data_IF_287763259362
#
_entry.id   IF_287763259362
#
_cell.length_a   1.000
_cell.length_b   1.000
_cell.length_c   1.000
_cell.angle_alpha   90.00
_cell.angle_beta   90.00
_cell.angle_gamma   90.00
#
_symmetry.space_group_name_H-M   'P 1'
#
loop_
_entity.id
_entity.type
_entity.pdbx_description
1 polymer ?
#
# COMPACT_ATOMS: atom_id res chain seq x y z
N UNK A 1 -12.67 -19.80 -15.33
CA UNK A 1 -14.09 -19.99 -15.27
C UNK A 1 -13.86 -20.55 -13.54
N UNK A 2 -13.20 -21.61 -13.48
CA UNK A 2 -12.58 -22.14 -11.60
C UNK A 2 -11.99 -20.75 -10.95
N UNK A 3 -11.06 -20.39 -11.20
CA UNK A 3 -10.47 -19.14 -10.68
C UNK A 3 -11.30 -17.89 -10.20
N UNK A 4 -12.18 -17.51 -11.16
CA UNK A 4 -13.03 -16.21 -11.10
C UNK A 4 -14.19 -16.89 -10.04
N UNK A 5 -14.64 -17.64 -9.89
CA UNK A 5 -15.39 -18.26 -8.98
C UNK A 5 -14.79 -18.66 -7.70
N UNK A 6 -13.84 -19.32 -7.46
CA UNK A 6 -12.82 -19.11 -6.54
C UNK A 6 -12.55 -18.02 -5.88
N UNK A 7 -11.97 -17.15 -6.13
CA UNK A 7 -12.10 -15.51 -6.06
C UNK A 7 -13.01 -15.13 -5.23
N UNK A 8 -14.43 -15.16 -6.16
CA UNK A 8 -15.80 -14.85 -5.64
C UNK A 8 -16.36 -15.49 -4.23
N UNK A 9 -15.58 -17.19 -3.73
CA UNK A 9 -16.34 -17.56 -3.15
C UNK A 9 -15.04 -17.01 -1.68
N UNK A 10 -13.53 -16.76 -2.04
CA UNK A 10 -12.51 -16.10 -1.32
C UNK A 10 -13.16 -14.92 -0.35
N UNK A 11 -13.84 -13.51 -1.34
CA UNK A 11 -14.37 -12.96 -0.99
C UNK A 11 -15.72 -13.07 -0.31
N UNK A 12 -16.23 -13.94 -0.92
CA UNK A 12 -17.62 -14.12 0.41
C UNK A 12 -17.03 -14.66 1.83
N UNK A 13 -16.22 -15.24 1.41
CA UNK A 13 -15.84 -15.62 2.76
C UNK A 13 -15.27 -14.60 3.98
N UNK A 14 -14.89 -13.61 3.23
CA UNK A 14 -13.62 -12.44 3.63
C UNK A 14 -15.50 -11.62 4.76
N UNK A 15 -16.39 -11.69 3.80
CA UNK A 15 -17.53 -10.87 4.25
C UNK A 15 -18.04 -11.71 4.96
N UNK A 16 -18.36 -12.98 5.17
CA UNK A 16 -18.87 -13.80 5.97
C UNK A 16 -18.25 -13.52 7.94
N UNK A 17 -16.91 -13.45 8.05
CA UNK A 17 -16.59 -13.82 9.42
C UNK A 17 -16.06 -11.94 9.73
N UNK A 18 -16.46 -11.96 10.79
CA UNK A 18 -16.52 -10.18 11.70
C UNK A 18 -15.20 -9.45 11.37
N UNK A 19 -14.88 -9.15 10.15
CA UNK A 19 -13.88 -8.28 9.90
C UNK A 19 -12.58 -8.38 10.13
N UNK A 20 -11.77 -7.92 9.22
CA UNK A 20 -10.11 -7.71 9.03
C UNK A 20 -9.29 -9.38 9.58
N UNK A 21 -9.64 -9.98 8.76
CA UNK A 21 -8.69 -11.09 8.51
C UNK A 21 -7.44 -10.68 7.71
N UNK A 22 -6.61 -10.53 8.31
CA UNK A 22 -5.32 -9.80 7.30
C UNK A 22 -4.61 -11.20 6.42
N UNK A 23 -5.03 -12.30 6.87
CA UNK A 23 -4.21 -13.26 6.27
C UNK A 23 -4.81 -14.50 5.32
N UNK A 24 -5.93 -13.93 5.43
CA UNK A 24 -7.25 -14.41 3.99
C UNK A 24 -7.34 -13.01 3.00
N UNK A 25 -7.30 -11.84 3.57
CA UNK A 25 -6.51 -10.94 2.53
C UNK A 25 -5.37 -11.04 1.42
N UNK A 26 -4.33 -11.21 2.54
CA UNK A 26 -2.97 -11.62 1.96
C UNK A 26 -3.40 -12.86 0.65
N UNK A 27 -3.83 -13.85 1.11
CA UNK A 27 -3.90 -14.90 0.40
C UNK A 27 -4.69 -15.12 -1.15
N UNK A 28 -5.41 -13.83 -0.92
CA UNK A 28 -6.74 -13.41 -1.70
C UNK A 28 -5.61 -12.79 -2.94
N UNK A 29 -5.26 -11.87 -2.22
CA UNK A 29 -4.15 -10.85 -3.06
C UNK A 29 -3.52 -11.61 -3.88
N UNK A 30 -2.84 -12.58 -3.29
CA UNK A 30 -1.44 -13.46 -3.97
C UNK A 30 -2.10 -14.21 -5.05
N UNK A 31 -3.70 -14.71 -4.46
CA UNK A 31 -4.25 -16.04 -5.39
C UNK A 31 -4.40 -15.09 -6.85
N UNK A 32 -4.92 -13.24 -6.94
CA UNK A 32 -5.37 -12.54 -8.04
C UNK A 32 -3.78 -12.48 -8.68
N UNK A 33 -2.92 -11.83 -8.10
CA UNK A 33 -1.39 -12.24 -8.36
C UNK A 33 -1.22 -12.92 -9.87
N UNK A 34 -0.87 -14.22 -8.96
CA UNK A 34 -0.93 -15.23 -9.44
C UNK A 34 -1.63 -15.57 -11.22
N UNK A 35 -3.04 -15.48 -11.11
CA UNK A 35 -3.50 -15.85 -12.16
C UNK A 35 -3.42 -14.86 -13.05
N UNK A 36 -3.04 -13.46 -12.89
CA UNK A 36 -2.79 -12.23 -13.44
C UNK A 36 -1.39 -12.60 -14.44
N UNK A 37 -0.07 -13.23 -13.66
CA UNK A 37 0.99 -13.53 -14.27
C UNK A 37 0.67 -14.92 -15.31
N UNK A 38 -0.05 -15.76 -14.82
CA UNK A 38 -0.49 -17.28 -15.92
C UNK A 38 -1.47 -16.44 -17.10
N UNK A 39 -2.46 -15.59 -16.66
CA UNK A 39 -3.15 -15.33 -18.08
C UNK A 39 -2.04 -14.89 -19.36
N UNK A 40 -2.75 -15.20 -20.62
CA UNK A 40 -2.07 -14.81 -21.67
C UNK A 40 -2.13 -12.97 -22.11
N UNK A 41 -1.77 -12.56 -22.66
CA UNK A 41 -1.73 -11.36 -22.79
C UNK A 41 -3.09 -11.00 -23.82
N UNK A 42 -3.55 -9.79 -23.90
CA UNK A 42 -5.11 -9.39 -24.92
C UNK A 42 -5.01 -8.16 -25.48
N UNK A 43 -5.58 -8.07 -26.46
CA UNK A 43 -5.33 -6.50 -26.77
C UNK A 43 -6.03 -5.33 -26.38
N UNK A 44 -5.88 -4.21 -26.53
CA UNK A 44 -6.29 -2.91 -26.11
C UNK A 44 -7.81 -2.66 -26.49
N UNK A 45 -7.73 -2.95 -27.90
CA UNK A 45 -8.98 -2.56 -28.32
C UNK A 45 -10.58 -2.75 -27.96
N UNK A 46 -10.69 -4.14 -27.38
CA UNK A 46 -11.80 -4.24 -26.79
C UNK A 46 -11.89 -4.23 -25.12
N UNK A 47 -11.03 -3.87 -24.84
CA UNK A 47 -10.83 -3.17 -22.96
C UNK A 47 -11.24 -1.51 -22.99
N UNK A 48 -10.28 -0.89 -24.47
CA UNK A 48 -10.95 0.73 -24.47
C UNK A 48 -12.56 0.88 -24.72
N UNK A 49 -13.31 0.16 -25.26
CA UNK A 49 -14.50 0.09 -25.55
C UNK A 49 -15.14 -0.39 -24.21
N UNK A 50 -14.79 -1.23 -23.90
CA UNK A 50 -15.55 -2.07 -22.13
C UNK A 50 -15.19 -0.28 -21.21
N UNK A 51 -14.14 0.66 -21.30
CA UNK A 51 -13.85 1.32 -20.51
C UNK A 51 -14.90 2.67 -20.94
N UNK A 52 -15.02 3.09 -22.02
CA UNK A 52 -15.78 3.99 -22.66
C UNK A 52 -17.56 3.76 -22.16
N UNK A 53 -17.84 2.77 -22.56
CA UNK A 53 -18.78 1.90 -22.43
C UNK A 53 -19.55 2.08 -20.78
N UNK A 54 -18.46 2.26 -20.13
CA UNK A 54 -18.85 1.81 -18.57
C UNK A 54 -18.74 3.53 -17.87
N UNK A 55 -18.11 3.85 -18.51
CA UNK A 55 -18.00 5.10 -17.87
C UNK A 55 -19.20 6.05 -18.05
N UNK A 56 -20.20 6.41 -17.35
CA UNK A 56 -21.28 7.06 -17.30
C UNK A 56 -21.33 8.46 -17.22
N UNK A 57 -20.63 8.39 -15.82
CA UNK A 57 -20.65 9.91 -15.36
C UNK A 57 -19.71 11.23 -15.94
N UNK A 58 -19.87 11.94 -16.22
CA UNK A 58 -19.00 13.29 -16.50
C UNK A 58 -17.22 13.25 -15.88
N UNK A 59 -17.55 12.43 -14.10
CA UNK A 59 -16.38 12.84 -13.94
C UNK A 59 -15.42 11.17 -14.27
N UNK A 60 -16.44 10.06 -14.58
CA UNK A 60 -15.63 9.33 -15.00
C UNK A 60 -14.48 9.33 -16.22
N UNK A 61 -15.70 10.05 -16.90
CA UNK A 61 -15.06 10.21 -18.65
C UNK A 61 -13.52 10.81 -18.85
N UNK A 62 -13.55 12.23 -17.97
CA UNK A 62 -13.06 13.27 -17.76
C UNK A 62 -11.61 12.49 -16.84
N UNK A 63 -11.90 11.63 -16.17
CA UNK A 63 -10.06 11.00 -15.51
C UNK A 63 -10.18 9.90 -16.41
N UNK A 64 -10.82 9.57 -17.60
CA UNK A 64 -10.74 8.31 -18.61
C UNK A 64 -9.76 8.98 -19.18
N UNK A 65 -9.85 10.17 -19.93
CA UNK A 65 -9.39 11.00 -20.70
C UNK A 65 -7.78 11.35 -20.66
N UNK A 66 -7.78 11.46 -19.37
CA UNK A 66 -6.15 12.14 -18.54
C UNK A 66 -5.88 10.69 -18.53
N UNK A 67 -5.90 9.75 -18.28
CA UNK A 67 -5.52 8.59 -18.35
C UNK A 67 -4.82 7.48 -19.53
N UNK A 68 -5.64 8.00 -20.83
CA UNK A 68 -5.45 7.34 -21.95
C UNK A 68 -3.60 7.12 -22.54
N UNK A 69 -3.02 7.88 -22.00
CA UNK A 69 -1.70 7.60 -22.51
C UNK A 69 -0.80 6.47 -21.45
N UNK A 70 -1.61 6.50 -19.96
CA UNK A 70 -1.02 5.34 -19.54
C UNK A 70 -1.76 4.27 -19.89
N UNK A 71 -2.88 4.01 -20.51
CA UNK A 71 -3.58 2.92 -20.49
C UNK A 71 -3.25 2.03 -22.01
N UNK A 72 -2.47 3.08 -22.69
CA UNK A 72 -1.58 2.48 -24.12
C UNK A 72 -0.34 1.81 -23.52
N UNK A 73 0.11 3.06 -22.63
CA UNK A 73 1.85 2.15 -21.98
C UNK A 73 1.80 1.19 -21.48
N UNK A 74 0.49 0.87 -21.01
CA UNK A 74 -0.23 -0.58 -20.00
C UNK A 74 -0.15 -1.67 -20.91
N UNK A 75 -0.80 -1.29 -22.27
CA UNK A 75 -1.29 -2.42 -23.42
C UNK A 75 0.13 -3.28 -23.62
N UNK A 76 1.25 -1.85 -24.09
CA UNK A 76 2.25 -1.95 -24.56
C UNK A 76 3.75 -3.07 -23.83
N UNK A 77 3.15 -2.94 -22.07
CA UNK A 77 3.31 -2.96 -21.10
C UNK A 77 3.31 -4.68 -20.62
N UNK A 78 2.24 -4.96 -21.90
CA UNK A 78 1.44 -6.29 -21.86
C UNK A 78 0.41 -6.78 -20.25
N UNK A 79 -0.02 -5.40 -20.09
CA UNK A 79 -0.68 -5.31 -18.56
C UNK A 79 -2.56 -6.14 -18.85
N UNK A 80 -2.70 -5.35 -20.15
CA UNK A 80 -3.94 -6.65 -20.43
C UNK A 80 -4.10 -7.48 -20.70
N UNK A 81 -4.59 -8.72 -20.69
CA UNK A 81 -4.95 -9.99 -20.09
C UNK A 81 -6.09 -10.35 -20.66
N UNK A 82 -6.18 -11.92 -20.89
CA UNK A 82 -7.44 -12.80 -21.56
C UNK A 82 -7.85 -13.09 -20.19
N UNK A 83 -8.63 -13.07 -19.45
CA UNK A 83 -9.20 -12.99 -18.30
C UNK A 83 -10.29 -13.82 -17.79
N UNK A 84 -11.18 -14.19 -16.76
CA UNK A 84 -11.83 -15.04 -16.90
C UNK A 84 -13.29 -14.36 -17.09
N UNK A 85 -12.74 -12.65 -16.61
CA UNK A 85 -13.85 -11.76 -16.63
C UNK A 85 -13.82 -11.07 -18.30
N UNK A 86 -13.25 -11.33 -18.83
CA UNK A 86 -12.73 -11.00 -20.55
C UNK A 86 -11.48 -10.12 -20.69
N UNK A 87 -10.88 -9.56 -21.72
CA UNK A 87 -9.78 -9.11 -22.03
C UNK A 87 -9.90 -8.28 -21.45
N UNK A 88 -9.09 -7.68 -20.33
CA UNK A 88 -8.73 -6.39 -19.65
C UNK A 88 -7.72 -6.32 -19.06
N UNK A 89 -7.24 -5.12 -18.25
CA UNK A 89 -6.15 -4.78 -17.21
C UNK A 89 -6.19 -5.32 -16.03
N UNK A 90 -5.22 -5.75 -15.90
CA UNK A 90 -5.22 -6.65 -14.48
C UNK A 90 -5.46 -5.61 -13.11
N UNK A 91 -5.06 -4.38 -13.42
CA UNK A 91 -5.36 -3.62 -12.32
C UNK A 91 -6.97 -3.45 -12.37
N UNK A 92 -7.90 -3.45 -13.82
CA UNK A 92 -9.18 -3.55 -13.66
C UNK A 92 -9.79 -4.41 -13.35
N UNK A 93 -9.11 -5.66 -13.21
CA UNK A 93 -9.67 -7.32 -12.60
C UNK A 93 -9.57 -6.35 -11.30
N UNK A 94 -8.89 -6.24 -10.77
CA UNK A 94 -8.22 -5.89 -9.35
C UNK A 94 -9.04 -4.86 -8.41
N UNK A 95 -9.68 -3.67 -9.98
CA UNK A 95 -10.97 -2.66 -9.14
C UNK A 95 -11.95 -3.21 -8.84
N UNK A 96 -12.36 -4.77 -9.31
CA UNK A 96 -13.41 -5.79 -8.90
C UNK A 96 -13.52 -5.77 -7.62
N UNK A 97 -12.72 -6.64 -6.66
CA UNK A 97 -13.07 -7.36 -5.87
C UNK A 97 -13.06 -5.97 -4.41
N UNK A 98 -12.09 -4.86 -5.00
CA UNK A 98 -11.78 -3.42 -4.09
C UNK A 98 -13.28 -2.60 -4.69
N UNK A 99 -14.03 -2.51 -5.27
CA UNK A 99 -15.17 -2.30 -5.72
C UNK A 99 -16.18 -2.14 -4.58
N UNK A 100 -15.87 -3.71 -4.42
CA UNK A 100 -17.04 -4.33 -3.93
C UNK A 100 -16.67 -4.36 -2.35
N UNK A 101 -15.49 -4.19 -1.58
CA UNK A 101 -15.20 -4.28 -0.41
C UNK A 101 -15.55 -2.56 -0.13
N UNK A 102 -15.29 -1.31 -0.70
CA UNK A 102 -15.56 -0.11 -0.25
C UNK A 102 -17.12 -0.27 -0.85
N UNK A 103 -18.55 -0.73 -1.40
CA UNK A 103 -19.27 -0.71 -1.55
C UNK A 103 -19.79 -0.97 -0.27
N UNK A 104 -19.63 -1.79 0.68
CA UNK A 104 -20.06 -2.78 1.46
C UNK A 104 -19.74 -1.83 2.65
N UNK A 105 -18.39 -0.95 2.69
CA UNK A 105 -17.88 0.06 3.73
C UNK A 105 -17.30 -0.50 4.50
N UNK A 106 -15.91 -1.42 3.84
CA UNK A 106 -15.04 -2.10 4.20
C UNK A 106 -13.81 -1.17 3.20
N UNK A 107 -13.76 -0.02 3.54
CA UNK A 107 -12.15 0.34 2.59
C UNK A 107 -10.83 -0.18 3.60
N UNK A 108 -10.82 -0.04 4.61
CA UNK A 108 -9.84 -1.39 5.32
C UNK A 108 -9.53 -2.41 4.73
N UNK A 109 -10.20 -2.97 4.25
CA UNK A 109 -9.74 -4.37 3.48
C UNK A 109 -9.39 -4.34 2.28
N UNK A 110 -10.22 -3.23 1.67
CA UNK A 110 -9.31 -2.87 0.10
C UNK A 110 -8.46 -1.91 -0.01
N UNK A 111 -7.93 -1.31 0.79
CA UNK A 111 -6.76 -0.62 0.49
C UNK A 111 -6.04 -1.72 1.04
N UNK A 112 -5.60 -2.96 2.05
CA UNK A 112 -4.77 -3.52 2.40
C UNK A 112 -4.50 -4.39 1.73
N UNK A 113 -6.00 -5.52 0.65
CA UNK A 113 -5.99 -6.05 -0.41
C UNK A 113 -4.90 -5.33 -1.71
N UNK A 114 -5.41 -4.09 -2.34
CA UNK A 114 -4.39 -3.44 -2.97
C UNK A 114 -3.17 -3.03 -2.81
N UNK A 115 -2.84 -2.65 -1.47
CA UNK A 115 -1.31 -2.74 -1.15
C UNK A 115 -0.32 -4.14 -1.11
N UNK A 116 -1.26 -4.75 -0.51
CA UNK A 116 -0.65 -6.48 -1.17
C UNK A 116 -0.19 -6.93 -2.05
N UNK A 117 -1.44 -6.80 -3.03
CA UNK A 117 -1.37 -7.23 -4.56
C UNK A 117 0.00 -5.99 -5.10
N UNK A 118 -0.05 -5.25 -4.93
CA UNK A 118 0.75 -4.44 -5.81
C UNK A 118 2.66 -4.28 -4.74
N UNK A 119 2.64 -5.27 -4.01
CA UNK A 119 4.05 -5.98 -2.86
C UNK A 119 4.19 -7.11 -3.92
N UNK A 120 3.51 -8.26 -4.15
CA UNK A 120 3.77 -9.16 -4.90
C UNK A 120 3.32 -8.84 -6.35
N UNK A 121 2.94 -7.63 -7.24
CA UNK A 121 2.52 -7.92 -8.34
C UNK A 121 2.80 -6.01 -8.55
N UNK A 122 4.66 -5.48 -8.64
CA UNK A 122 4.51 -4.06 -8.69
C UNK A 122 3.77 -3.71 -10.16
N UNK A 123 3.41 -2.43 -9.84
CA UNK A 123 2.77 -1.74 -11.08
C UNK A 123 3.10 -0.40 -10.99
N UNK A 124 4.19 -0.03 -10.13
CA UNK A 124 4.90 1.38 -10.21
C UNK A 124 4.15 2.22 -9.65
N UNK A 125 4.13 3.77 -9.57
CA UNK A 125 3.29 5.37 -9.17
C UNK A 125 2.22 5.38 -10.45
N UNK A 126 2.55 5.29 -11.65
CA UNK A 126 1.52 5.03 -12.67
C UNK A 126 0.43 4.11 -12.60
N UNK A 127 0.86 3.12 -12.19
CA UNK A 127 -0.40 1.96 -12.05
C UNK A 127 -1.24 1.99 -10.85
N UNK A 128 -0.59 2.90 -9.62
CA UNK A 128 -1.66 3.22 -8.32
C UNK A 128 -2.42 4.18 -8.57
N UNK A 129 -1.75 5.04 -9.58
CA UNK A 129 -2.82 6.35 -9.95
C UNK A 129 -3.96 6.18 -10.79
N UNK A 130 -4.13 5.04 -11.50
CA UNK A 130 -5.18 4.74 -12.15
C UNK A 130 -6.36 3.69 -11.43
N UNK A 131 -5.90 3.21 -10.21
CA UNK A 131 -6.60 2.76 -9.34
C UNK A 131 -7.92 3.60 -9.14
N UNK A 132 -7.94 4.65 -8.78
CA UNK A 132 -9.16 5.57 -8.79
C UNK A 132 -10.20 5.69 -9.79
N UNK A 133 -9.60 5.99 -10.86
CA UNK A 133 -10.44 5.46 -12.06
C UNK A 133 -11.21 4.55 -12.11
N UNK A 134 -10.19 2.95 -12.18
CA UNK A 134 -10.76 1.95 -12.32
C UNK A 134 -11.54 1.47 -10.88
N UNK A 135 -11.60 1.74 -10.17
CA UNK A 135 -12.36 1.40 -9.10
C UNK A 135 -13.82 2.75 -9.42
N UNK A 136 -14.26 3.59 -9.96
CA UNK A 136 -14.95 3.85 -9.57
C UNK A 136 -16.21 3.70 -11.14
N UNK A 137 -14.87 3.25 -11.87
CA UNK A 137 -15.87 2.22 -13.00
C UNK A 137 -16.48 0.83 -12.37
N UNK A 138 -16.09 0.09 -11.91
CA UNK A 138 -16.57 -0.93 -10.71
C UNK A 138 -17.45 -0.69 -9.97
N UNK A 139 -17.45 0.53 -9.51
CA UNK A 139 -18.66 0.76 -8.46
C UNK A 139 -19.91 0.64 -9.04
N UNK A 140 -20.97 0.02 -7.96
CA UNK A 140 -22.14 -0.35 -8.19
C UNK A 140 -23.13 0.95 -8.58
N UNK A 141 -23.05 2.09 -8.31
CA UNK A 141 -23.64 3.24 -8.09
C UNK A 141 -23.04 4.74 -8.27
N UNK A 142 -23.51 5.25 -9.32
CA UNK A 142 -23.19 7.24 -9.50
C UNK A 142 -22.38 7.94 -8.56
N UNK A 143 -23.11 7.68 -7.30
CA UNK A 143 -23.09 8.41 -6.14
C UNK A 143 -21.92 8.08 -5.56
N UNK A 144 -21.39 6.49 -5.09
CA UNK A 144 -20.28 6.13 -5.16
C UNK A 144 -18.80 6.05 -6.23
N UNK A 145 -19.29 6.39 -7.08
CA UNK A 145 -17.76 6.58 -8.49
C UNK A 145 -17.57 7.68 -8.07
N UNK A 146 -18.72 8.76 -7.94
CA UNK A 146 -18.30 10.07 -8.38
C UNK A 146 -17.23 10.55 -6.56
N UNK A 147 -17.79 9.80 -5.71
CA UNK A 147 -16.89 9.77 -4.20
C UNK A 147 -15.47 9.14 -4.74
N UNK A 148 -15.47 8.43 -4.90
CA UNK A 148 -13.87 7.72 -5.38
C UNK A 148 -13.33 9.01 -6.02
N UNK A 149 -14.38 9.18 -7.06
CA UNK A 149 -13.05 9.81 -7.95
C UNK A 149 -12.74 11.82 -7.28
N UNK A 150 -13.51 12.19 -6.18
CA UNK A 150 -13.11 13.12 -5.90
C UNK A 150 -12.17 13.70 -5.27
N UNK A 151 -11.17 14.90 -5.53
CA UNK A 151 -9.70 15.24 -5.52
C UNK A 151 -9.52 15.27 -4.08
N UNK A 152 -8.76 14.44 -3.78
CA UNK A 152 -7.96 14.42 -2.52
C UNK A 152 -6.32 14.46 -2.75
N UNK A 153 -6.29 16.25 -1.92
CA UNK A 153 -4.17 16.32 -2.11
C UNK A 153 -3.46 15.23 -1.92
N UNK A 154 -2.10 14.60 -2.94
CA UNK A 154 -1.30 13.69 -2.13
C UNK A 154 -0.61 14.53 -0.90
N UNK A 155 -0.17 13.54 0.05
CA UNK A 155 0.60 14.07 1.43
C UNK A 155 1.34 12.79 1.58
N UNK A 156 2.36 12.80 1.94
CA UNK A 156 3.41 12.14 2.80
C UNK A 156 3.65 11.35 4.12
N UNK A 157 3.49 10.09 4.52
CA UNK A 157 3.44 9.92 6.05
C UNK A 157 4.54 9.21 6.51
N UNK A 158 5.45 8.91 7.05
CA UNK A 158 6.49 8.33 7.25
C UNK A 158 6.27 7.96 9.42
N UNK A 159 5.95 6.78 9.01
CA UNK A 159 6.13 5.57 10.45
C UNK A 159 7.60 5.11 10.28
N UNK A 160 7.86 5.49 11.65
CA UNK A 160 9.22 4.87 12.19
C UNK A 160 9.43 4.77 14.02
N UNK A 161 9.97 3.70 14.01
CA UNK A 161 10.09 3.24 15.35
C UNK A 161 10.77 1.77 15.50
N UNK A 162 11.44 1.04 16.71
CA UNK A 162 11.93 0.35 16.23
C UNK A 162 11.21 -1.12 15.95
N UNK A 163 11.76 -2.56 15.90
CA UNK A 163 11.72 -3.91 15.72
C UNK A 163 9.99 -4.14 16.97
N UNK A 164 9.33 -4.59 16.57
CA UNK A 164 8.26 -4.82 17.52
C UNK A 164 7.21 -3.22 17.82
N UNK A 165 7.25 -2.62 17.59
CA UNK A 165 6.39 -1.48 18.03
C UNK A 165 5.14 -0.83 17.14
N UNK A 166 4.87 -2.23 16.07
CA UNK A 166 3.41 -2.62 15.42
C UNK A 166 3.57 -1.30 13.94
N UNK A 167 4.52 -0.94 13.29
CA UNK A 167 4.66 0.23 12.14
C UNK A 167 3.93 -0.36 11.46
N UNK A 168 3.97 -1.37 10.53
CA UNK A 168 3.25 -1.76 9.70
C UNK A 168 1.57 -2.52 9.97
N UNK A 169 1.80 -2.39 11.30
CA UNK A 169 0.08 -2.59 11.54
C UNK A 169 -0.93 -0.97 11.62
N UNK A 170 0.23 -0.25 11.89
CA UNK A 170 -0.50 1.21 12.04
C UNK A 170 -0.72 1.84 10.85
N UNK A 171 0.37 1.40 10.00
CA UNK A 171 0.40 1.85 8.85
C UNK A 171 -1.23 1.37 7.61
N UNK A 172 -1.11 -0.12 8.01
CA UNK A 172 -1.87 -0.82 7.51
C UNK A 172 -3.53 -0.12 7.72
N UNK A 173 -3.83 0.07 9.05
CA UNK A 173 -5.07 0.98 9.35
C UNK A 173 -5.34 2.09 9.25
N UNK A 174 -4.22 3.06 8.76
CA UNK A 174 -4.48 4.51 8.61
C UNK A 174 -3.96 5.19 6.44
N UNK A 175 -3.99 3.84 6.04
CA UNK A 175 -3.97 4.01 4.87
C UNK A 175 -5.37 3.95 4.05
N UNK A 176 -6.69 3.56 4.34
CA UNK A 176 -7.47 4.28 3.77
C UNK A 176 -8.10 5.63 4.29
N UNK A 177 -6.92 5.94 4.99
CA UNK A 177 -7.65 7.67 5.26
C UNK A 177 -6.82 8.47 4.86
N UNK A 178 -6.14 8.87 3.71
CA UNK A 178 -5.36 9.47 2.55
C UNK A 178 -5.20 9.18 1.55
N UNK A 179 -5.42 10.07 0.53
CA UNK A 179 -5.55 10.10 -0.93
C UNK A 179 -6.72 9.75 -1.80
N UNK A 180 -6.84 9.63 -2.69
CA UNK A 180 -8.21 9.07 -3.43
C UNK A 180 -8.11 7.53 -3.49
N UNK A 181 -9.30 6.62 -3.31
CA UNK A 181 -10.08 5.52 -3.36
C UNK A 181 -9.13 4.71 -4.10
N UNK A 182 -8.53 3.46 -3.31
CA UNK A 182 -8.24 2.96 -2.30
C UNK A 182 -7.88 3.68 -1.03
N UNK A 183 -6.98 4.04 -1.31
CA UNK A 183 -6.35 5.01 -0.20
C UNK A 183 -4.74 5.13 -0.55
N UNK A 184 -3.82 5.00 0.35
CA UNK A 184 -2.29 5.54 0.08
C UNK A 184 -1.60 4.52 -0.33
N UNK A 185 -0.15 4.48 -0.95
CA UNK A 185 0.23 3.62 -1.03
C UNK A 185 1.10 3.12 0.07
N UNK A 186 1.43 2.17 0.76
CA UNK A 186 1.92 1.83 1.89
C UNK A 186 4.05 1.50 1.09
N UNK A 187 4.71 1.90 1.30
CA UNK A 187 5.94 1.58 1.04
C UNK A 187 6.97 1.09 2.28
N UNK A 188 7.16 -0.20 2.42
CA UNK A 188 8.03 -0.96 3.51
C UNK A 188 9.25 -1.41 3.35
N UNK A 189 10.23 -0.92 4.09
CA UNK A 189 11.84 -0.82 3.55
C UNK A 189 11.96 -2.53 3.79
N UNK A 190 11.05 -3.46 4.38
CA UNK A 190 11.75 -5.30 4.58
C UNK A 190 10.93 -5.42 3.25
N UNK A 191 9.95 -4.75 2.37
CA UNK A 191 9.83 -5.25 1.25
C UNK A 191 10.79 -5.20 -0.07
N UNK A 192 10.83 -3.90 0.39
CA UNK A 192 11.86 -3.36 -0.94
C UNK A 192 13.31 -4.25 -0.75
N UNK A 193 13.32 -4.18 0.45
CA UNK A 193 14.62 -5.27 0.63
C UNK A 193 14.74 -6.99 0.21
N UNK A 194 13.60 -7.17 0.35
CA UNK A 194 13.03 -8.48 -0.59
C UNK A 194 13.38 -8.36 -2.14
N UNK A 195 12.19 -7.61 -2.42
CA UNK A 195 12.73 -7.10 -3.83
C UNK A 195 13.75 -6.90 -4.26
N UNK A 196 14.71 -6.03 -3.96
CA UNK A 196 16.23 -6.15 -4.48
C UNK A 196 16.58 -7.44 -4.46
N UNK A 197 16.66 -8.31 -3.51
CA UNK A 197 17.33 -9.32 -3.62
C UNK A 197 16.52 -10.61 -4.04
N UNK A 198 15.46 -10.07 -4.93
CA UNK A 198 15.13 -10.79 -6.38
C UNK A 198 13.65 -12.74 -5.53
N UNK A 199 13.06 -12.35 -4.46
CA UNK A 199 12.68 -13.08 -3.13
C UNK A 199 11.35 -12.81 -2.73
N UNK A 200 10.65 -13.61 -2.46
CA UNK A 200 8.81 -13.04 -2.52
C UNK A 200 9.07 -12.28 -1.10
N UNK A 201 8.10 -11.44 -0.44
CA UNK A 201 8.35 -10.69 1.17
C UNK A 201 8.29 -11.76 2.22
N UNK A 202 7.74 -12.74 1.88
CA UNK A 202 7.72 -13.29 2.99
C UNK A 202 9.09 -14.65 3.25
N UNK A 203 9.87 -14.17 2.29
CA UNK A 203 11.08 -15.36 2.11
C UNK A 203 12.37 -14.98 2.86
N UNK A 204 12.31 -15.07 4.34
CA UNK A 204 13.64 -14.64 4.82
C UNK A 204 15.16 -15.03 4.50
N UNK A 205 15.57 -13.28 4.45
CA UNK A 205 16.67 -13.18 4.34
C UNK A 205 18.06 -13.30 5.08
N UNK A 206 19.16 -13.85 4.66
CA UNK A 206 20.25 -14.12 5.95
C UNK A 206 20.49 -12.53 5.82
N UNK A 207 21.25 -12.54 7.19
CA UNK A 207 22.32 -11.50 7.90
C UNK A 207 23.27 -10.64 6.78
N UNK A 208 23.61 -11.42 6.08
CA UNK A 208 24.20 -10.68 4.64
C UNK A 208 23.74 -9.52 3.94
N UNK A 209 22.14 -9.54 4.00
CA UNK A 209 21.12 -8.55 3.55
C UNK A 209 21.06 -7.43 3.98
N UNK A 210 22.10 -7.53 5.56
CA UNK A 210 21.62 -6.45 6.37
C UNK A 210 22.70 -5.85 6.88
N UNK A 211 23.56 -5.19 5.45
CA UNK A 211 24.98 -4.68 5.48
C UNK A 211 24.20 -3.07 5.44
N UNK A 212 25.07 -2.00 5.84
CA UNK A 212 24.88 -0.85 5.91
C UNK A 212 25.11 -0.45 3.90
N UNK A 213 25.95 -0.76 3.49
CA UNK A 213 25.38 -0.83 2.04
C UNK A 213 24.23 -1.12 1.39
N UNK A 214 23.91 -2.58 1.97
CA UNK A 214 22.67 -2.67 1.58
C UNK A 214 21.44 -1.93 2.19
N UNK A 215 21.37 -1.71 3.12
CA UNK A 215 20.48 -0.38 3.72
C UNK A 215 20.58 0.88 2.83
N UNK A 216 21.47 1.02 2.52
CA UNK A 216 21.67 2.70 1.64
C UNK A 216 20.75 2.18 0.34
N UNK A 217 21.35 0.79 -0.33
CA UNK A 217 20.17 0.72 -1.83
C UNK A 217 18.75 0.63 -1.13
N UNK A 218 18.28 -0.31 -0.24
CA UNK A 218 16.94 -0.50 0.57
C UNK A 218 16.73 1.16 0.51
N UNK A 219 17.15 1.75 1.31
CA UNK A 219 16.55 3.28 1.57
C UNK A 219 16.01 3.95 0.20
N UNK A 220 17.22 4.28 -0.71
CA UNK A 220 17.32 4.67 -1.81
C UNK A 220 16.28 4.23 -2.32
N UNK A 221 16.28 3.22 -2.86
CA UNK A 221 15.10 2.81 -3.83
C UNK A 221 13.57 2.92 -3.16
N UNK A 222 13.30 2.72 -1.79
CA UNK A 222 12.07 3.15 -1.08
C UNK A 222 11.92 4.73 -1.56
N UNK A 223 12.68 5.60 -1.57
CA UNK A 223 12.70 7.10 -1.50
C UNK A 223 12.13 7.68 -2.80
N UNK A 224 13.11 6.77 -3.64
CA UNK A 224 12.82 7.03 -5.42
C UNK A 224 11.37 7.06 -5.47
N UNK A 225 10.77 5.36 -5.05
CA UNK A 225 9.67 4.97 -5.20
C UNK A 225 8.05 5.97 -4.48
N UNK A 226 8.93 6.53 -3.25
CA UNK A 226 7.98 7.43 -2.82
C UNK A 226 7.75 9.05 -3.75
N UNK A 227 8.71 9.28 -4.12
CA UNK A 227 9.00 10.19 -4.73
C UNK A 227 8.44 10.14 -6.17
N UNK A 228 8.26 9.17 -6.92
CA UNK A 228 7.42 8.75 -8.00
C UNK A 228 5.96 9.06 -7.74
N UNK A 229 5.16 8.08 -6.78
CA UNK A 229 4.18 8.36 -6.20
C UNK A 229 3.63 9.53 -5.85
N UNK A 230 4.19 10.42 -5.37
CA UNK A 230 4.21 11.37 -4.89
C UNK A 230 3.92 12.33 -6.11
N UNK A 231 4.72 12.10 -7.75
CA UNK A 231 4.82 12.90 -8.42
C UNK A 231 3.86 12.59 -9.31
N UNK A 232 3.05 11.23 -8.83
CA UNK A 232 1.34 11.13 -9.84
C UNK A 232 0.87 10.86 -9.04
N UNK A 233 0.74 12.21 -7.80
CA UNK A 233 -0.51 12.90 -7.35
C UNK A 233 -1.13 11.23 -6.46
N UNK A 234 -0.16 10.63 -5.95
CA UNK A 234 -0.60 9.29 -4.65
C UNK A 234 -0.15 9.83 -3.58
N UNK A 235 -1.25 9.55 -2.67
CA UNK A 235 -0.45 9.70 -0.77
C UNK A 235 -0.03 8.44 -0.78
N UNK A 236 0.92 8.40 -0.02
CA UNK A 236 2.07 7.89 0.54
C UNK A 236 2.73 7.30 1.86
N UNK A 237 2.58 5.93 2.52
CA UNK A 237 3.16 5.60 3.71
C UNK A 237 4.46 5.34 3.74
N UNK A 238 5.01 5.81 3.85
CA UNK A 238 6.73 5.08 4.05
C UNK A 238 7.20 3.87 5.90
N UNK A 239 6.64 2.85 6.05
CA UNK A 239 6.89 2.51 7.48
C UNK A 239 8.62 1.40 7.05
N UNK A 240 9.35 2.19 8.06
CA UNK A 240 10.88 1.79 8.06
C UNK A 240 11.09 2.01 9.45
N UNK A 241 12.28 1.71 9.41
CA UNK A 241 12.77 1.67 11.52
C UNK A 241 12.98 3.29 11.78
N UNK A 242 13.67 3.91 10.11
CA UNK A 242 13.90 5.42 10.54
C UNK A 242 14.87 5.86 12.00
N UNK A 243 15.75 5.10 11.99
CA UNK A 243 16.54 5.28 13.27
C UNK A 243 17.66 6.20 12.81
N UNK A 244 18.26 6.43 11.92
CA UNK A 244 19.19 7.26 11.20
C UNK A 244 18.58 8.84 10.91
N UNK A 245 19.28 9.79 11.80
CA UNK A 245 18.66 11.03 11.51
C UNK A 245 18.67 11.53 9.84
N UNK A 246 19.31 11.62 8.96
CA UNK A 246 19.70 11.63 7.82
C UNK A 246 18.37 10.67 7.08
N UNK A 247 18.42 9.78 7.50
CA UNK A 247 17.03 9.35 6.71
C UNK A 247 15.64 9.62 6.70
N UNK A 248 15.93 10.40 8.00
CA UNK A 248 14.23 10.89 8.70
C UNK A 248 14.27 12.58 8.06
N UNK A 249 15.40 13.52 7.86
CA UNK A 249 15.73 14.71 6.85
C UNK A 249 15.42 14.39 5.70
N UNK A 250 16.11 13.20 4.67
CA UNK A 250 15.74 12.92 3.24
C UNK A 250 14.30 12.62 3.14
N UNK A 251 13.20 12.31 3.63
CA UNK A 251 11.69 11.82 3.81
C UNK A 251 11.42 13.16 3.53
N UNK A 252 11.73 13.84 5.32
CA UNK A 252 11.07 15.40 5.13
C UNK A 252 11.14 15.97 3.77
N UNK A 253 12.51 16.04 3.50
CA UNK A 253 13.04 16.59 1.95
C UNK A 253 11.83 16.57 0.72
N UNK A 254 12.00 15.08 0.52
CA UNK A 254 10.76 14.62 -0.68
C UNK A 254 10.00 15.39 -0.36
N UNK A 255 9.00 15.13 0.98
CA UNK A 255 7.44 16.01 0.98
C UNK A 255 7.85 17.45 0.83
N UNK A 256 8.73 18.41 1.09
CA UNK A 256 8.64 19.72 0.81
C UNK A 256 9.02 20.02 -0.37
N UNK A 257 9.92 19.18 -1.08
CA UNK A 257 10.36 19.39 -2.92
C UNK A 257 9.20 19.34 -3.85
N UNK A 258 8.20 17.96 -3.41
CA UNK A 258 6.58 17.83 -4.03
C UNK A 258 5.63 18.42 -3.48
N UNK A 259 5.96 19.41 -2.51
CA UNK A 259 5.06 20.64 -2.01
C UNK A 259 3.64 20.29 -1.35
N UNK A 260 4.28 18.93 -0.58
CA UNK A 260 2.95 18.31 -0.16
C UNK A 260 2.98 18.00 0.92
N UNK A 261 2.12 17.58 2.38
CA UNK A 261 1.89 17.90 3.55
C UNK A 261 2.86 16.52 4.08
N UNK A 262 3.81 16.51 5.19
CA UNK A 262 4.97 15.74 5.64
C UNK A 262 3.70 15.16 7.43
N UNK A 263 3.92 14.10 7.53
CA UNK A 263 3.47 13.99 8.92
C UNK A 263 4.87 12.73 9.56
N UNK A 264 5.83 12.84 10.17
CA UNK A 264 6.55 11.70 10.99
C UNK A 264 5.75 11.66 11.93
N UNK A 265 6.12 10.57 12.30
CA UNK A 265 5.05 9.41 13.48
C UNK A 265 6.27 8.38 13.87
N UNK A 266 6.41 8.59 14.86
CA UNK A 266 6.84 7.75 15.37
C UNK A 266 6.50 6.86 16.75
N UNK A 267 6.71 5.27 16.80
CA UNK A 267 6.03 4.53 17.40
C UNK A 267 7.03 3.97 18.59
N UNK A 268 6.88 4.11 20.13
CA UNK A 268 7.58 3.74 21.30
C UNK A 268 7.34 3.13 21.92
N UNK A 269 7.63 1.82 22.09
CA UNK A 269 7.32 0.57 23.07
C UNK A 269 8.21 0.16 23.75
N UNK A 270 8.14 0.02 25.03
CA UNK A 270 8.71 -1.06 26.42
C UNK A 270 9.75 -1.97 25.48
N UNK A 271 10.94 -1.72 25.82
CA UNK A 271 11.84 -3.50 24.85
C UNK A 271 11.04 -4.69 24.95
N UNK A 272 10.44 -5.04 26.67
CA UNK A 272 10.11 -5.83 26.83
C UNK A 272 9.08 -6.90 25.63
N UNK A 273 8.13 -5.47 25.76
CA UNK A 273 6.82 -5.69 24.69
C UNK A 273 7.42 -5.98 23.29
N UNK A 274 8.46 -5.03 22.78
CA UNK A 274 8.93 -5.07 21.68
C UNK A 274 9.60 -7.04 21.03
N UNK A 275 10.09 -7.37 22.27
CA UNK A 275 10.73 -8.48 22.24
C UNK A 275 9.28 -9.80 22.19
N UNK A 276 8.46 -9.53 22.76
CA UNK A 276 7.70 -10.36 22.94
C UNK A 276 7.10 -10.22 21.83
N UNK A 277 6.55 -9.25 21.24
CA UNK A 277 5.95 -9.30 19.92
C UNK A 277 6.74 -9.95 18.98
N UNK A 278 8.41 -9.42 18.99
CA UNK A 278 8.95 -10.12 17.93
C UNK A 278 9.38 -11.41 17.92
N UNK A 279 8.98 -11.92 19.11
CA UNK A 279 9.10 -13.80 19.35
C UNK A 279 8.31 -14.44 19.11
N UNK A 280 6.91 -13.97 18.57
CA UNK A 280 5.89 -14.33 18.56
C UNK A 280 4.87 -14.33 16.88
N UNK A 281 5.67 -13.24 16.35
CA UNK A 281 5.36 -13.33 14.74
C UNK A 281 5.72 -14.23 14.21
N UNK A 282 4.86 -14.67 13.09
CA UNK A 282 4.78 -15.53 11.42
C UNK A 282 4.55 -14.97 10.19
N UNK A 283 5.03 -15.40 9.61
CA UNK A 283 4.65 -14.62 8.16
C UNK A 283 4.66 -13.55 7.59
N UNK A 284 5.30 -12.53 8.29
CA UNK A 284 5.86 -11.02 8.39
C UNK A 284 7.02 -10.81 7.18
N UNK A 285 7.39 -9.61 6.57
CA UNK A 285 8.17 -9.41 5.77
C UNK A 285 9.46 -8.91 6.10
N UNK A 286 9.36 -8.79 7.53
CA UNK A 286 10.34 -8.37 8.14
C UNK A 286 11.37 -9.46 9.06
N UNK A 287 12.79 -9.26 9.19
CA UNK A 287 13.83 -10.15 9.24
C UNK A 287 14.07 -10.10 10.81
N UNK A 288 13.66 -8.76 11.49
CA UNK A 288 14.25 -8.59 12.53
C UNK A 288 13.90 -9.46 13.83
N UNK A 289 14.60 -10.45 14.38
CA UNK A 289 15.24 -11.38 15.68
C UNK A 289 15.14 -10.53 16.75
N UNK A 290 15.00 -11.27 18.32
CA UNK A 290 15.21 -11.03 19.15
C UNK A 290 16.11 -10.30 19.34
N UNK A 291 17.34 -10.94 18.73
CA UNK A 291 18.96 -10.31 18.60
C UNK A 291 18.84 -8.27 18.30
N UNK A 292 18.73 -8.57 16.51
CA UNK A 292 18.21 -7.42 16.28
C UNK A 292 17.65 -6.36 17.10
N UNK A 293 16.39 -7.01 17.80
CA UNK A 293 15.45 -5.79 18.60
C UNK A 293 15.77 -5.15 19.72
N UNK A 294 16.66 -6.26 20.47
CA UNK A 294 18.28 -5.56 21.66
C UNK A 294 18.97 -4.70 20.79
N UNK A 295 19.56 -4.99 20.04
CA UNK A 295 20.86 -3.97 19.21
C UNK A 295 19.89 -2.68 18.99
N UNK A 296 19.07 -2.84 18.72
CA UNK A 296 18.81 -1.48 17.59
C UNK A 296 18.32 -0.87 19.57
N UNK A 297 17.90 -1.31 20.87
CA UNK A 297 17.88 -0.56 21.69
C UNK A 297 18.84 0.42 22.00
N UNK A 298 20.22 -0.41 21.97
CA UNK A 298 21.14 0.15 22.55
C UNK A 298 21.57 1.35 21.74
N UNK A 299 21.25 1.63 20.65
CA UNK A 299 21.51 2.74 19.61
C UNK A 299 20.36 3.62 20.24
N UNK A 300 21.05 4.98 20.22
CA UNK A 300 20.51 6.50 20.61
C UNK A 300 19.69 6.44 19.09
N UNK A 301 18.33 6.70 18.99
CA UNK A 301 17.37 7.34 17.93
C UNK A 301 17.61 8.57 17.57
N UNK A 302 17.82 9.15 18.64
CA UNK A 302 18.38 10.86 18.58
C UNK A 302 17.43 11.81 18.69
N UNK A 303 17.23 13.02 18.11
CA UNK A 303 16.09 14.08 18.11
C UNK A 303 14.99 13.80 16.85
N UNK A 304 13.79 13.75 17.87
CA UNK A 304 12.60 13.50 16.79
C UNK A 304 11.82 14.94 16.70
N UNK A 305 12.25 16.18 16.97
CA UNK A 305 11.17 17.08 16.85
C UNK A 305 10.06 17.82 15.48
N UNK A 306 10.55 16.98 14.63
CA UNK A 306 9.37 16.49 13.73
C UNK A 306 8.38 16.01 13.62
N UNK A 307 8.61 14.85 14.47
CA UNK A 307 7.88 13.29 14.43
C UNK A 307 7.05 13.50 16.04
N UNK A 308 5.55 12.56 15.31
CA UNK A 308 4.59 12.65 16.57
C UNK A 308 5.31 11.11 17.24
N UNK A 309 5.68 11.68 18.62
CA UNK A 309 5.92 10.43 19.07
C UNK A 309 4.50 9.58 19.74
N UNK A 310 4.35 8.42 19.98
CA UNK A 310 3.40 7.80 20.34
C UNK A 310 3.69 6.69 20.64
N UNK A 311 3.46 6.25 22.11
CA UNK A 311 3.51 4.99 23.32
C UNK A 311 2.46 4.09 22.47
N UNK A 312 2.80 3.17 22.28
CA UNK A 312 1.95 1.99 21.82
C UNK A 312 1.98 0.75 23.09
N UNK A 313 1.65 0.97 24.19
CA UNK A 313 1.47 0.28 25.44
C UNK A 313 -0.29 0.60 25.75
N UNK A 314 -0.95 0.81 24.65
CA UNK A 314 -2.31 1.01 24.59
C UNK A 314 -3.02 0.30 23.15
N UNK A 315 -4.36 0.45 23.87
CA UNK A 315 -4.76 -0.37 22.51
C UNK A 315 -4.78 0.23 21.10
N UNK A 316 -5.35 -0.53 20.23
CA UNK A 316 -4.49 0.09 18.69
C UNK A 316 -5.60 1.02 18.32
N UNK A 317 -7.02 1.22 18.70
CA UNK A 317 -8.06 2.10 18.83
C UNK A 317 -7.67 3.69 19.05
N UNK A 318 -7.08 3.48 20.23
CA UNK A 318 -5.91 4.47 21.03
C UNK A 318 -5.02 5.04 19.86
N UNK A 319 -4.13 4.16 19.43
CA UNK A 319 -3.12 4.51 18.54
C UNK A 319 -3.42 5.40 17.37
N UNK A 320 -4.44 4.02 16.78
CA UNK A 320 -4.97 4.89 15.63
C UNK A 320 -5.62 6.07 15.77
N UNK A 321 -6.57 6.61 16.19
CA UNK A 321 -6.94 7.65 16.83
C UNK A 321 -5.86 8.87 17.23
N UNK A 322 -5.12 8.56 17.82
CA UNK A 322 -3.73 9.21 17.79
C UNK A 322 -2.90 9.89 16.76
N UNK A 323 -2.61 8.78 15.61
CA UNK A 323 -2.32 8.61 14.44
C UNK A 323 -2.97 10.01 13.69
N UNK A 324 -4.32 9.62 13.80
CA UNK A 324 -5.46 10.35 12.78
C UNK A 324 -5.53 11.55 13.39
N UNK A 325 -4.80 11.85 14.30
CA UNK A 325 -5.04 13.48 14.95
C UNK A 325 -3.26 14.16 14.66
N UNK A 326 -2.74 12.96 14.14
CA UNK A 326 -1.36 13.92 13.63
C UNK A 326 -1.57 14.21 12.25
N UNK A 327 -2.01 13.24 11.92
CA UNK A 327 -2.54 13.71 9.73
C UNK A 327 -3.79 14.74 10.06
N UNK A 328 -4.20 15.49 10.59
CA UNK A 328 -5.21 15.78 10.49
C UNK A 328 -4.71 17.46 11.03
N UNK A 329 -3.57 17.63 12.06
CA UNK A 329 -2.59 18.67 12.06
C UNK A 329 -2.12 19.31 11.30
N UNK A 330 -1.49 18.43 10.46
CA UNK A 330 -0.35 18.57 9.31
C UNK A 330 -1.36 18.70 7.49
N UNK A 331 -2.75 19.15 7.98
CA UNK A 331 -3.96 19.81 7.11
C UNK A 331 -3.52 21.29 6.72
N UNK A 332 -3.34 21.83 8.26
CA UNK A 332 -3.02 23.21 8.74
C UNK A 332 -1.58 23.99 8.24
#
# INVERSE_FOLDING_TARGET
MAAAAQREASLAALLGEGGLDAGAIQTLADAIGRDHAAAPPAKLEAFRALLEATAHTPAQRLELHRHIPQLDRRAQSKRIRALDTGDEDILFDLAGPLAALVGLGRPTEAILLANRYLDVTPQGATGWALLPLYLSLRAGDAGLADAILMPSPPRLVAIGGLSGTGKSTLARLIANRIGRAPGGRVLRSDVFRKRLAGVSPETRLPAAHYTRLNDQHTYQALFESADDHLACGNSVIIDAVFMNRSERDVVAAIAHRRRVPFTGIWLDAPERDRLARVAARSGDASDANVDVAREQSRRPVGVLAEWHRIRVNRPIELIVAAARGALDRAKR
#
